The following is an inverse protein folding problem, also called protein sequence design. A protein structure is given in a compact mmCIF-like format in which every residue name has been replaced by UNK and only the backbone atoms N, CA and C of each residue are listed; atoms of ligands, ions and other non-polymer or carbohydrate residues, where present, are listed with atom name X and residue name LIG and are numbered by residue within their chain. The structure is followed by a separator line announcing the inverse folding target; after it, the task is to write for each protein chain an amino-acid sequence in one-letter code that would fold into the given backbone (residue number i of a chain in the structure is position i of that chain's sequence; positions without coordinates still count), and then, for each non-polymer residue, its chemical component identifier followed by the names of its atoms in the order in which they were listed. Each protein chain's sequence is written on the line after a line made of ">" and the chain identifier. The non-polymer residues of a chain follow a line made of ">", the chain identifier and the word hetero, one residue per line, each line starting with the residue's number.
data_IF_742869311194
#
_entry.id   IF_742869311194
#
_cell.length_a   1.000
_cell.length_b   1.000
_cell.length_c   1.000
_cell.angle_alpha   90.00
_cell.angle_beta   90.00
_cell.angle_gamma   90.00
#
_symmetry.space_group_name_H-M   'P 1'
#
loop_
_entity.id
_entity.type
_entity.pdbx_description
1 polymer ?
#
# COMPACT_ATOMS: atom_id res chain seq x y z
N UNK A 1 -13.24 -8.36 -12.96
CA UNK A 1 -12.82 -6.72 -12.89
C UNK A 1 -12.28 -7.28 -12.06
N UNK A 2 -10.46 -7.16 -11.53
CA UNK A 2 -9.80 -7.55 -11.13
C UNK A 2 -9.20 -7.45 -9.99
N UNK A 3 -9.85 -7.83 -8.58
CA UNK A 3 -9.27 -6.75 -6.95
C UNK A 3 -7.93 -7.57 -6.57
N UNK A 4 -7.25 -6.40 -6.56
CA UNK A 4 -5.74 -6.12 -6.52
C UNK A 4 -6.30 -6.63 -4.69
N UNK A 5 -5.56 -7.66 -3.88
CA UNK A 5 -5.38 -7.33 -2.51
C UNK A 5 -4.29 -6.87 -2.13
N UNK A 6 -4.82 -5.18 -1.82
CA UNK A 6 -3.39 -4.26 -1.94
C UNK A 6 -3.05 -4.20 -0.27
N UNK A 7 -1.86 -4.87 -0.16
CA UNK A 7 -1.34 -4.53 1.06
C UNK A 7 -0.72 -3.35 0.69
N UNK A 8 -1.29 -2.34 2.10
CA UNK A 8 -1.28 -0.86 1.86
C UNK A 8 -0.23 -0.15 3.42
N UNK A 9 0.75 0.05 2.90
CA UNK A 9 2.22 0.30 3.63
C UNK A 9 1.67 2.04 4.06
N UNK A 10 1.84 2.29 5.26
CA UNK A 10 1.64 4.04 5.37
C UNK A 10 3.29 4.32 5.55
N UNK A 11 3.30 5.69 5.48
CA UNK A 11 4.85 6.80 4.91
C UNK A 11 4.31 7.74 5.95
N UNK A 12 5.19 8.51 6.23
CA UNK A 12 5.10 9.84 7.41
C UNK A 12 5.98 10.47 6.39
N UNK A 13 6.27 11.99 6.83
CA UNK A 13 6.88 13.11 6.57
C UNK A 13 6.93 13.84 7.69
N UNK A 14 8.46 14.43 7.92
CA UNK A 14 8.41 15.35 9.06
C UNK A 14 7.56 16.58 8.55
N UNK A 15 7.40 17.24 9.28
CA UNK A 15 6.79 18.87 8.73
C UNK A 15 7.67 19.52 7.96
N UNK A 16 7.81 19.77 6.43
CA UNK A 16 7.92 20.80 6.06
C UNK A 16 7.58 21.89 6.03
N UNK A 17 7.71 23.25 6.56
CA UNK A 17 7.15 24.45 6.67
C UNK A 17 5.92 24.57 5.32
N UNK A 18 4.64 24.50 6.09
CA UNK A 18 3.62 25.44 5.88
C UNK A 18 3.30 25.16 4.10
N UNK A 19 2.59 24.09 3.34
CA UNK A 19 2.24 24.52 2.40
C UNK A 19 0.40 24.47 2.50
N UNK A 20 -0.12 24.82 2.18
CA UNK A 20 -1.72 24.91 2.04
C UNK A 20 -2.78 24.00 1.93
N UNK A 21 -3.54 23.81 2.65
CA UNK A 21 -4.83 23.47 3.14
C UNK A 21 -5.89 23.63 1.53
N UNK A 22 -5.54 22.70 0.72
CA UNK A 22 -6.46 22.63 -0.43
C UNK A 22 -7.98 21.46 0.02
N UNK A 23 -8.55 22.55 0.42
CA UNK A 23 -9.91 22.18 0.76
C UNK A 23 -10.99 21.46 -0.97
N UNK A 24 -10.71 20.24 -1.10
CA UNK A 24 -11.35 19.37 -1.96
C UNK A 24 -13.02 18.78 -1.78
N UNK A 25 -13.79 19.27 -0.94
CA UNK A 25 -14.85 18.92 -0.70
C UNK A 25 -15.40 18.62 -2.17
N UNK A 26 -15.67 17.36 -2.05
CA UNK A 26 -17.17 16.56 -2.95
C UNK A 26 -16.91 15.27 -2.57
N UNK A 27 -18.39 15.45 -1.81
CA UNK A 27 -19.34 14.36 -1.11
C UNK A 27 -20.29 14.20 -2.44
N UNK A 28 -20.25 12.50 -3.17
CA UNK A 28 -21.18 12.48 -3.74
C UNK A 28 -21.21 10.82 -3.36
N UNK A 29 -22.63 9.98 -3.34
CA UNK A 29 -22.60 9.00 -2.70
C UNK A 29 -22.81 7.53 -3.10
N UNK A 30 -22.87 6.49 -2.96
CA UNK A 30 -24.19 5.66 -2.97
C UNK A 30 -23.31 4.02 -3.65
N UNK A 31 -23.57 3.08 -3.22
CA UNK A 31 -23.57 1.51 -4.02
C UNK A 31 -23.25 0.79 -3.96
N UNK A 32 -23.72 -0.10 -2.81
CA UNK A 32 -24.10 -1.69 -2.85
C UNK A 32 -22.73 -2.16 -3.36
N UNK A 33 -21.97 -3.43 -2.31
CA UNK A 33 -21.51 -4.87 -2.78
C UNK A 33 -20.12 -4.80 -2.88
N UNK A 34 -19.53 -5.09 -2.92
CA UNK A 34 -18.17 -5.54 -2.67
C UNK A 34 -16.91 -4.62 -2.43
N UNK A 35 -16.80 -4.41 -1.32
CA UNK A 35 -15.49 -3.55 -0.80
C UNK A 35 -14.49 -3.86 -1.01
N UNK A 36 -13.68 -2.92 -2.05
CA UNK A 36 -12.36 -2.84 -2.42
C UNK A 36 -11.46 -2.73 -1.49
N UNK A 37 -10.62 -3.58 -0.25
CA UNK A 37 -9.96 -3.39 1.15
C UNK A 37 -10.70 -3.95 1.71
N UNK A 38 -12.06 -5.13 2.30
CA UNK A 38 -12.04 -5.90 3.37
C UNK A 38 -11.87 -6.45 4.21
N UNK A 39 -10.42 -7.14 3.85
CA UNK A 39 -9.48 -7.86 4.69
C UNK A 39 -8.48 -7.52 5.47
N UNK A 40 -8.45 -7.74 6.51
CA UNK A 40 -6.88 -7.91 7.47
C UNK A 40 -6.71 -6.03 7.70
N UNK A 41 -5.65 -5.96 7.44
CA UNK A 41 -5.08 -4.25 7.80
C UNK A 41 -5.75 -3.21 6.89
N UNK A 42 -6.07 -4.06 5.86
CA UNK A 42 -7.14 -2.83 4.60
C UNK A 42 -8.49 -2.48 5.26
N UNK A 43 -9.09 -2.97 5.91
CA UNK A 43 -10.22 -2.77 6.68
C UNK A 43 -10.25 -2.08 8.09
N UNK A 44 -9.06 -2.09 8.35
CA UNK A 44 -8.32 -0.60 9.47
C UNK A 44 -8.22 0.67 9.06
N UNK A 45 -7.29 0.19 7.66
CA UNK A 45 -6.97 1.70 6.71
C UNK A 45 -8.70 2.16 6.45
N UNK A 46 -9.50 1.13 5.80
CA UNK A 46 -10.11 1.97 4.99
C UNK A 46 -11.62 2.67 6.45
N UNK A 47 -11.53 1.87 7.85
CA UNK A 47 -11.69 2.59 8.93
C UNK A 47 -11.39 3.83 9.38
N UNK A 48 -9.81 4.05 8.97
CA UNK A 48 -9.01 5.08 9.97
C UNK A 48 -9.33 6.48 8.62
N UNK A 49 -9.18 6.23 7.50
CA UNK A 49 -9.08 7.39 6.04
C UNK A 49 -10.65 7.78 6.11
N UNK A 50 -11.79 6.74 6.34
CA UNK A 50 -12.96 6.89 6.20
C UNK A 50 -13.40 6.72 4.51
N UNK A 51 -14.59 6.35 4.22
CA UNK A 51 -15.20 6.44 2.76
C UNK A 51 -14.80 6.29 1.48
N UNK A 52 -13.73 7.48 1.77
CA UNK A 52 -13.46 7.80 0.65
C UNK A 52 -12.27 7.65 0.15
N UNK A 53 -11.46 6.57 0.96
CA UNK A 53 -10.34 6.18 0.78
C UNK A 53 -10.41 4.68 -0.41
N UNK A 54 -11.21 3.50 -0.38
CA UNK A 54 -11.11 2.98 -1.41
C UNK A 54 -11.13 3.47 -2.52
N UNK A 55 -12.06 4.46 -2.49
CA UNK A 55 -12.32 5.39 -4.28
C UNK A 55 -10.97 5.87 -4.39
N UNK A 56 -10.14 6.47 -3.30
CA UNK A 56 -8.98 7.15 -3.65
C UNK A 56 -8.00 6.39 -4.21
N UNK A 57 -7.57 4.76 -3.49
CA UNK A 57 -6.92 4.23 -4.17
C UNK A 57 -6.98 3.94 -5.22
N UNK A 58 -8.64 2.84 -5.83
CA UNK A 58 -8.74 2.36 -7.07
C UNK A 58 -8.31 3.77 -7.70
N UNK A 59 -9.01 5.05 -7.76
CA UNK A 59 -8.73 5.76 -8.85
C UNK A 59 -7.07 6.11 -9.21
N UNK A 60 -6.46 5.55 -8.28
CA UNK A 60 -4.55 5.59 -8.27
C UNK A 60 -4.81 4.49 -9.15
N UNK A 61 -5.06 3.14 -9.12
CA UNK A 61 -4.65 1.78 -9.69
C UNK A 61 -5.30 2.40 -11.17
N UNK A 62 -6.22 2.44 -11.14
CA UNK A 62 -6.84 2.86 -12.64
C UNK A 62 -6.26 3.83 -13.70
N UNK A 63 -6.11 4.96 -13.07
CA UNK A 63 -5.30 6.22 -13.63
C UNK A 63 -3.88 5.14 -14.34
N UNK A 64 -3.16 4.17 -13.93
CA UNK A 64 -2.45 3.53 -14.29
C UNK A 64 -2.12 2.97 -16.27
N UNK A 65 -1.76 2.94 -17.01
CA UNK A 65 -1.79 2.83 -18.29
C UNK A 65 -2.19 0.84 -18.57
N UNK A 66 -1.98 0.39 -17.91
CA UNK A 66 -3.29 -0.94 -17.46
C UNK A 66 -4.01 -1.32 -17.11
N UNK A 67 -4.07 0.27 -15.81
CA UNK A 67 -5.70 -0.03 -15.08
C UNK A 67 -5.14 -1.42 -14.12
N UNK A 68 -4.51 -1.72 -13.91
CA UNK A 68 -3.21 -2.84 -12.72
C UNK A 68 -2.57 -2.73 -12.53
N UNK A 69 -2.08 -3.00 -10.95
CA UNK A 69 -0.66 -3.15 -9.93
C UNK A 69 -0.29 -4.55 -9.77
N UNK A 70 0.84 -5.13 -10.41
CA UNK A 70 1.43 -6.58 -10.67
C UNK A 70 1.69 -6.56 -9.53
N UNK A 71 1.70 -7.71 -8.46
CA UNK A 71 2.80 -8.32 -7.33
C UNK A 71 4.03 -7.89 -7.86
N UNK A 72 5.01 -7.01 -6.96
CA UNK A 72 6.25 -6.85 -7.51
C UNK A 72 6.08 -5.23 -7.85
N UNK A 73 5.02 -4.94 -8.34
CA UNK A 73 4.70 -3.44 -8.06
C UNK A 73 4.43 -2.53 -7.24
N UNK A 74 4.78 -1.23 -6.71
CA UNK A 74 4.45 -0.85 -6.09
C UNK A 74 3.61 0.86 -6.03
N UNK A 75 2.98 1.72 -5.80
CA UNK A 75 2.51 3.03 -6.60
C UNK A 75 2.34 3.85 -4.83
N UNK A 76 3.03 4.96 -4.88
CA UNK A 76 2.14 5.92 -3.52
C UNK A 76 1.08 6.91 -3.84
N UNK A 77 0.65 6.99 -3.30
CA UNK A 77 -0.85 7.56 -3.08
C UNK A 77 -1.03 8.86 -2.01
N UNK A 78 -1.29 9.98 -2.18
CA UNK A 78 -1.32 10.85 -1.44
C UNK A 78 -2.87 10.45 -0.58
N UNK A 79 -2.95 10.75 0.38
CA UNK A 79 -4.35 10.56 1.12
C UNK A 79 -5.21 11.64 1.77
N UNK A 80 -4.24 12.90 1.43
CA UNK A 80 -4.58 14.08 2.35
C UNK A 80 -4.83 13.95 3.74
N UNK A 81 -4.66 13.30 4.55
CA UNK A 81 -5.02 13.14 6.15
C UNK A 81 -3.33 13.65 6.83
N UNK A 82 -3.80 14.81 7.52
CA UNK A 82 -2.37 15.12 8.25
C UNK A 82 -1.33 14.76 8.77
N UNK A 83 -1.81 13.38 9.88
CA UNK A 83 -0.48 12.29 10.26
C UNK A 83 0.12 11.37 9.06
N UNK A 84 -0.85 10.99 8.11
CA UNK A 84 -0.48 9.38 7.29
C UNK A 84 -0.56 9.87 6.01
N UNK A 85 0.35 10.98 5.32
CA UNK A 85 0.08 12.17 3.84
C UNK A 85 0.02 11.38 2.84
N UNK A 86 0.80 10.00 2.86
CA UNK A 86 0.66 8.93 2.22
C UNK A 86 0.87 8.06 2.49
N UNK A 87 -0.10 6.85 1.48
CA UNK A 87 -0.21 5.25 0.93
C UNK A 87 0.47 4.52 0.42
N UNK A 88 1.17 3.83 0.88
CA UNK A 88 1.98 3.32 -0.53
C UNK A 88 1.25 1.68 -1.11
N UNK A 89 0.86 1.39 -1.88
CA UNK A 89 0.38 -0.01 -2.46
C UNK A 89 1.17 -0.49 -2.86
N UNK A 90 1.14 -1.64 -2.20
CA UNK A 90 2.65 -3.15 -3.08
C UNK A 90 1.24 -4.37 -2.87
N UNK A 91 0.84 -4.91 -4.12
CA UNK A 91 -0.01 -5.83 -4.13
C UNK A 91 0.73 -7.36 -3.91
N UNK A 92 0.25 -8.30 -2.59
CA UNK A 92 0.92 -9.46 -2.11
C UNK A 92 0.19 -10.75 -3.26
N UNK A 93 -0.57 -10.35 -3.81
CA UNK A 93 -1.63 -11.19 -4.68
C UNK A 93 -2.48 -10.56 -6.05
N UNK A 94 -3.19 -11.10 -7.12
CA UNK A 94 -3.98 -10.66 -7.69
C UNK A 94 -4.88 -10.40 -7.37
N UNK A 95 -5.60 -11.86 -7.18
CA UNK A 95 -6.63 -12.04 -6.27
C UNK A 95 -6.37 -12.82 -4.80
N UNK A 96 -7.63 -12.84 -4.06
CA UNK A 96 -7.61 -13.47 -2.76
C UNK A 96 -7.31 -14.88 -3.04
N UNK A 97 -5.82 -15.48 -2.55
CA UNK A 97 -5.60 -16.65 -2.56
C UNK A 97 -4.69 -16.84 -1.68
N UNK A 98 -4.06 -18.44 -1.35
CA UNK A 98 -3.12 -18.13 -0.78
C UNK A 98 -1.34 -18.45 -1.64
N UNK A 99 -0.50 -17.65 -1.29
CA UNK A 99 0.81 -17.54 -1.86
C UNK A 99 1.84 -18.41 -1.12
N UNK A 100 2.73 -18.10 -1.79
CA UNK A 100 4.58 -18.31 -1.95
C UNK A 100 4.69 -17.23 -0.55
N UNK A 101 5.54 -17.57 0.43
CA UNK A 101 6.59 -16.47 1.03
C UNK A 101 7.30 -15.43 0.61
N UNK A 102 7.84 -15.95 -1.14
CA UNK A 102 8.28 -14.97 -1.93
C UNK A 102 7.39 -13.60 -2.35
N UNK A 103 5.95 -13.97 -2.28
CA UNK A 103 5.18 -12.44 -2.54
C UNK A 103 5.61 -11.55 -1.57
N UNK A 104 5.72 -11.88 -0.77
CA UNK A 104 6.19 -10.85 0.95
C UNK A 104 7.37 -10.26 0.45
N UNK A 105 8.40 -11.15 -0.25
CA UNK A 105 9.39 -10.04 -0.57
C UNK A 105 9.66 -9.56 -1.73
N UNK A 106 9.04 -10.08 -2.92
CA UNK A 106 8.75 -8.86 -3.84
C UNK A 106 7.58 -8.16 -3.28
N UNK A 107 6.41 -7.81 -2.98
CA UNK A 107 6.18 -6.63 -2.57
C UNK A 107 6.83 -5.96 -1.61
N UNK A 108 7.56 -6.05 -0.73
CA UNK A 108 8.44 -4.75 -0.14
C UNK A 108 9.46 -4.81 -0.70
N UNK A 109 10.19 -5.37 -1.69
CA UNK A 109 11.21 -5.10 -2.68
C UNK A 109 10.73 -3.84 -3.53
N UNK A 110 9.07 -3.95 -3.89
CA UNK A 110 8.97 -2.67 -5.03
C UNK A 110 8.62 -1.99 -3.90
N UNK A 111 7.76 -1.64 -2.76
CA UNK A 111 7.96 -0.69 -1.92
C UNK A 111 9.34 -0.11 -1.38
N UNK A 112 10.03 -0.48 -1.42
CA UNK A 112 11.36 0.02 -0.66
C UNK A 112 11.80 0.71 -2.15
N UNK A 113 11.67 0.14 -3.15
CA UNK A 113 12.50 0.92 -4.58
C UNK A 113 11.48 1.91 -4.71
N UNK A 114 10.27 2.12 -4.18
CA UNK A 114 9.51 3.31 -4.96
C UNK A 114 9.53 4.40 -3.81
N UNK A 115 9.73 3.88 -2.54
CA UNK A 115 9.88 4.87 -1.46
C UNK A 115 11.57 5.58 -1.61
N UNK A 116 12.04 4.46 -1.72
CA UNK A 116 13.88 5.40 -1.85
C UNK A 116 13.94 6.09 -3.28
N UNK A 117 12.90 6.30 -3.86
CA UNK A 117 13.06 7.56 -5.29
C UNK A 117 11.88 8.89 -4.62
N UNK A 118 11.66 8.97 -3.94
CA UNK A 118 10.76 9.69 -3.14
C UNK A 118 11.01 10.60 -1.88
N UNK A 119 12.27 11.82 -2.14
CA UNK A 119 12.74 12.27 -1.65
C UNK A 119 12.16 12.77 -0.24
N UNK A 120 10.60 12.91 0.00
CA UNK A 120 10.02 13.38 1.19
C UNK A 120 9.85 12.13 1.57
N UNK A 121 9.53 10.80 1.79
CA UNK A 121 9.52 9.82 2.45
C UNK A 121 10.64 9.61 3.13
N UNK A 122 11.02 9.50 4.84
CA UNK A 122 11.45 9.12 5.62
C UNK A 122 11.24 7.98 6.65
N UNK A 123 9.97 7.59 6.69
CA UNK A 123 9.75 6.74 7.56
C UNK A 123 8.58 5.80 6.35
N UNK A 124 9.03 4.44 6.55
CA UNK A 124 8.15 3.31 6.01
C UNK A 124 7.31 2.44 7.03
N UNK A 125 6.10 2.40 7.46
CA UNK A 125 5.64 1.63 8.17
C UNK A 125 5.19 0.39 7.49
N UNK A 126 5.40 -1.26 7.62
CA UNK A 126 5.38 -1.97 6.86
C UNK A 126 4.53 -3.01 8.22
N UNK A 127 3.00 -3.53 7.56
CA UNK A 127 2.62 -4.37 8.29
C UNK A 127 3.35 -5.77 7.66
N UNK A 128 3.12 -6.83 8.53
CA UNK A 128 3.13 -8.19 8.13
C UNK A 128 2.47 -8.49 6.78
N UNK A 129 3.16 -9.17 5.86
CA UNK A 129 2.69 -9.13 4.14
C UNK A 129 2.74 -10.44 4.12
N UNK A 130 1.36 -10.62 3.14
CA UNK A 130 0.95 -12.35 2.71
C UNK A 130 0.62 -13.23 4.15
N UNK A 131 0.49 -12.91 5.24
CA UNK A 131 0.39 -13.43 6.57
C UNK A 131 -1.19 -13.76 6.50
N UNK A 132 -2.09 -12.47 6.32
CA UNK A 132 -3.57 -13.07 6.28
C UNK A 132 -4.21 -13.77 5.13
N UNK A 133 -5.18 -13.10 4.63
CA UNK A 133 -5.50 -13.79 3.22
C UNK A 133 -4.18 -14.47 2.45
N UNK A 134 -3.63 -14.59 2.46
CA UNK A 134 -2.53 -15.27 1.71
C UNK A 134 -2.04 -16.54 2.63
N UNK A 135 -2.19 -16.62 3.60
CA UNK A 135 -1.89 -17.65 4.41
C UNK A 135 -0.56 -18.24 4.78
N UNK A 136 0.76 -17.13 4.41
CA UNK A 136 2.01 -17.08 4.69
C UNK A 136 2.46 -16.89 6.57
N UNK A 137 2.79 -18.33 7.12
CA UNK A 137 3.65 -18.45 7.75
C UNK A 137 4.10 -17.02 8.62
N UNK A 138 4.03 -16.66 9.78
CA UNK A 138 4.38 -15.30 9.94
C UNK A 138 5.91 -14.93 9.99
N UNK A 139 6.72 -16.26 10.28
CA UNK A 139 8.11 -16.63 10.60
C UNK A 139 9.04 -16.61 9.20
N UNK A 140 8.09 -17.16 8.34
CA UNK A 140 8.34 -17.31 6.64
C UNK A 140 8.60 -15.85 6.28
N UNK A 141 7.21 -15.27 6.47
CA UNK A 141 6.94 -13.88 5.50
C UNK A 141 7.99 -12.71 6.30
N UNK A 142 8.29 -12.91 7.49
CA UNK A 142 9.71 -12.29 8.43
C UNK A 142 10.78 -12.07 7.58
N UNK A 143 11.22 -13.70 7.20
CA UNK A 143 12.38 -14.01 6.96
C UNK A 143 12.28 -13.67 5.28
N UNK A 144 11.74 -13.61 4.37
CA UNK A 144 11.54 -13.14 3.03
C UNK A 144 11.48 -11.58 3.12
N UNK A 145 10.86 -11.13 4.00
CA UNK A 145 10.22 -9.05 4.53
C UNK A 145 12.27 -8.59 4.53
N UNK A 146 12.47 -9.62 5.75
CA UNK A 146 14.26 -9.11 5.83
C UNK A 146 15.14 -9.43 4.65
N UNK A 147 15.31 -10.30 3.94
CA UNK A 147 15.80 -10.59 2.79
C UNK A 147 15.43 -8.92 2.15
N UNK A 148 14.23 -9.01 1.25
CA UNK A 148 14.47 -7.66 0.78
C UNK A 148 14.68 -6.45 1.12
N UNK A 149 14.66 -5.64 2.57
CA UNK A 149 15.05 -5.17 3.24
C UNK A 149 16.96 -5.21 2.94
N UNK A 150 17.61 -6.37 3.44
CA UNK A 150 19.20 -6.56 2.85
C UNK A 150 19.28 -6.00 1.86
N UNK A 151 18.23 -6.87 0.70
CA UNK A 151 18.89 -6.22 -0.82
C UNK A 151 18.48 -4.89 -1.25
N UNK A 152 17.64 -4.54 -0.92
CA UNK A 152 17.30 -2.68 -0.57
C UNK A 152 18.40 -1.71 -0.66
N UNK A 153 18.98 -2.18 0.93
CA UNK A 153 19.93 -1.16 1.89
C UNK A 153 21.23 -1.81 1.18
N UNK A 154 21.88 -2.62 0.77
CA UNK A 154 23.01 -2.75 -0.14
C UNK A 154 22.99 -2.57 -1.48
N UNK A 155 21.62 -2.26 -2.14
CA UNK A 155 21.80 -1.55 -3.68
C UNK A 155 22.20 0.02 -3.68
N UNK A 156 21.58 0.40 -2.27
CA UNK A 156 21.95 2.10 -1.69
C UNK A 156 23.15 2.66 -1.70
N UNK A 157 24.00 1.44 -0.98
CA UNK A 157 25.19 1.59 -0.49
C UNK A 157 26.29 1.87 -1.51
#
# INVERSE_FOLDING_TARGET
>A
MAAACCSVHMLRLLPAGSLGTRDTGRQDGGGRGDTFMDGGVDRAYAAFFGPAFERLVYDAVARRPDGFLPVGAAEIVPTGHARIPYVLLAPTMLMPEHVSASHAYRALRAALRVAARESKIEDLYCPGLATGVGGVEPDDAAREMAAAYADATRANA
#
